data_IF_360929338267
#
_entry.id   IF_360929338267
#
_cell.length_a   1.000
_cell.length_b   1.000
_cell.length_c   1.000
_cell.angle_alpha   90.00
_cell.angle_beta   90.00
_cell.angle_gamma   90.00
#
_symmetry.space_group_name_H-M   'P 1'
#
loop_
_entity.id
_entity.type
_entity.pdbx_description
1 polymer ?
#
# COMPACT_ATOMS: atom_id res chain seq x y z
N UNK A 1 0.81 -33.81 -21.08
CA UNK A 1 1.36 -33.24 -20.26
C UNK A 1 1.21 -32.02 -20.63
N UNK A 2 1.64 -31.63 -22.00
CA UNK A 2 1.33 -30.26 -22.81
C UNK A 2 0.32 -29.66 -23.15
N UNK A 3 -0.97 -30.66 -23.33
CA UNK A 3 -2.41 -29.91 -23.48
C UNK A 3 -3.32 -29.73 -22.09
N UNK A 4 -3.01 -30.14 -21.23
CA UNK A 4 -3.05 -30.17 -19.44
C UNK A 4 -2.94 -28.56 -19.23
N UNK A 5 -1.24 -28.45 -19.49
CA UNK A 5 -1.43 -27.00 -19.59
C UNK A 5 -1.47 -25.80 -19.76
N UNK A 6 -1.75 -26.37 -21.09
CA UNK A 6 -2.86 -25.27 -22.20
C UNK A 6 -3.78 -25.06 -21.73
N UNK A 7 -4.54 -25.91 -21.32
CA UNK A 7 -5.74 -26.40 -20.50
C UNK A 7 -6.48 -25.53 -19.47
N UNK A 8 -5.06 -26.11 -18.04
CA UNK A 8 -4.99 -24.49 -17.04
C UNK A 8 -4.79 -23.23 -17.93
N UNK A 9 -3.89 -22.70 -17.97
CA UNK A 9 -3.68 -21.25 -19.21
C UNK A 9 -5.26 -20.58 -19.56
N UNK A 10 -5.88 -21.38 -19.86
CA UNK A 10 -7.25 -20.89 -20.87
C UNK A 10 -7.98 -20.67 -19.48
N UNK A 11 -8.57 -21.75 -18.61
CA UNK A 11 -9.19 -21.71 -17.40
C UNK A 11 -8.81 -20.34 -16.34
N UNK A 12 -7.19 -20.08 -16.15
CA UNK A 12 -6.86 -18.94 -15.19
C UNK A 12 -7.19 -17.89 -15.97
N UNK A 13 -7.34 -18.04 -17.26
CA UNK A 13 -7.62 -16.74 -18.10
C UNK A 13 -9.11 -16.70 -17.94
N UNK A 14 -10.24 -17.33 -17.99
CA UNK A 14 -11.28 -17.31 -17.73
C UNK A 14 -11.48 -16.72 -16.25
N UNK A 15 -11.05 -17.43 -15.39
CA UNK A 15 -11.04 -16.87 -14.08
C UNK A 15 -10.68 -15.60 -13.71
N UNK A 16 -9.61 -14.90 -14.34
CA UNK A 16 -9.53 -13.15 -13.87
C UNK A 16 -10.28 -12.60 -14.58
N UNK A 17 -10.54 -12.86 -15.77
CA UNK A 17 -11.70 -11.98 -16.48
C UNK A 17 -13.04 -11.58 -15.58
N UNK A 18 -13.54 -12.79 -14.57
CA UNK A 18 -14.26 -12.71 -13.52
C UNK A 18 -14.11 -12.14 -12.45
N UNK A 19 -12.90 -11.63 -12.09
CA UNK A 19 -12.52 -10.55 -11.13
C UNK A 19 -12.97 -8.98 -11.84
N UNK A 20 -13.63 -8.77 -10.22
CA UNK A 20 -14.08 -7.26 -10.82
C UNK A 20 -12.91 -6.34 -10.02
N UNK A 21 -12.66 -5.62 -11.12
CA UNK A 21 -11.40 -4.75 -10.70
C UNK A 21 -11.92 -3.54 -10.60
N UNK A 22 -11.60 -2.85 -9.67
CA UNK A 22 -11.72 -0.95 -8.97
C UNK A 22 -11.89 -0.46 -10.22
N UNK A 23 -13.13 0.90 -10.42
CA UNK A 23 -12.83 1.55 -11.34
C UNK A 23 -11.75 2.57 -10.97
N UNK A 24 -11.24 3.70 -12.01
CA UNK A 24 -10.64 4.80 -12.72
C UNK A 24 -10.62 4.99 -10.98
N UNK A 25 -11.96 5.60 -10.35
CA UNK A 25 -12.22 6.67 -9.84
C UNK A 25 -11.83 6.20 -8.24
N UNK A 26 -12.26 4.58 -7.77
CA UNK A 26 -12.09 4.00 -6.96
C UNK A 26 -11.04 3.93 -6.47
N UNK A 27 -9.78 3.79 -7.59
CA UNK A 27 -8.42 3.42 -7.58
C UNK A 27 -7.47 5.02 -6.87
N UNK A 28 -8.24 6.11 -7.59
CA UNK A 28 -7.50 7.15 -7.52
C UNK A 28 -8.21 7.82 -6.22
N UNK A 29 -9.43 7.53 -5.39
CA UNK A 29 -9.46 7.63 -4.48
C UNK A 29 -9.19 6.95 -3.36
N UNK A 30 -8.77 5.57 -3.10
CA UNK A 30 -8.09 5.07 -2.32
C UNK A 30 -6.76 5.50 -2.48
N UNK A 31 -5.58 5.24 -3.50
CA UNK A 31 -4.36 6.19 -3.46
C UNK A 31 -4.09 7.49 -2.83
N UNK A 32 -5.43 8.45 -2.97
CA UNK A 32 -5.51 9.52 -2.29
C UNK A 32 -5.49 9.64 -0.79
N UNK A 33 -6.38 8.66 -0.06
CA UNK A 33 -6.83 8.46 1.15
C UNK A 33 -4.90 7.59 1.69
N UNK A 34 -4.54 6.87 0.88
CA UNK A 34 -3.09 6.41 1.50
C UNK A 34 -1.72 7.52 1.69
N UNK A 35 -2.15 8.50 0.40
CA UNK A 35 -1.33 9.56 0.64
C UNK A 35 -1.40 10.56 1.84
N UNK A 36 -2.85 10.79 1.69
CA UNK A 36 -3.08 11.65 2.89
C UNK A 36 -2.83 11.02 4.96
N UNK A 37 -2.82 9.16 4.77
CA UNK A 37 -2.80 9.19 5.44
C UNK A 37 -0.95 8.84 6.15
N UNK A 38 -0.25 8.47 4.78
CA UNK A 38 1.11 8.40 4.61
C UNK A 38 1.53 10.32 5.74
N UNK A 39 1.44 11.36 4.62
CA UNK A 39 1.88 12.30 5.24
C UNK A 39 1.44 12.54 6.81
N UNK A 40 0.16 12.28 7.34
CA UNK A 40 0.05 12.62 8.45
C UNK A 40 0.31 11.75 9.63
N UNK A 41 0.92 10.37 9.15
CA UNK A 41 1.48 9.43 10.34
C UNK A 41 3.31 10.03 10.27
N UNK A 42 3.56 10.50 8.81
CA UNK A 42 5.32 10.79 8.74
C UNK A 42 5.19 12.23 9.40
N UNK A 43 4.45 13.18 9.48
CA UNK A 43 4.84 14.18 10.29
C UNK A 43 4.98 13.80 11.51
N UNK A 44 3.38 12.79 12.08
CA UNK A 44 3.38 13.07 13.50
C UNK A 44 4.62 12.21 13.95
N UNK A 45 5.21 11.04 13.58
CA UNK A 45 6.60 10.84 13.68
C UNK A 45 7.80 11.48 13.88
N UNK A 46 7.62 12.08 12.79
CA UNK A 46 8.93 13.47 12.88
C UNK A 46 9.06 14.43 13.74
N UNK A 47 7.81 14.54 14.29
CA UNK A 47 7.50 15.72 15.11
C UNK A 47 7.78 15.02 16.62
N UNK A 48 7.41 13.48 17.01
CA UNK A 48 7.67 12.58 17.85
C UNK A 48 9.72 12.64 18.30
N UNK A 49 9.89 11.84 17.07
CA UNK A 49 11.30 12.10 16.67
C UNK A 49 12.21 13.14 17.12
N UNK A 50 11.74 14.13 16.47
CA UNK A 50 12.56 15.46 16.92
C UNK A 50 12.52 15.91 18.79
N UNK A 51 11.43 15.49 19.19
CA UNK A 51 11.09 15.99 20.61
C UNK A 51 11.97 15.13 21.86
N UNK A 52 11.75 13.51 21.17
CA UNK A 52 12.82 12.89 22.01
C UNK A 52 14.09 13.00 21.64
N UNK A 53 14.58 13.21 20.55
CA UNK A 53 15.90 13.36 19.91
C UNK A 53 16.37 14.75 21.33
N UNK A 54 15.64 15.44 21.09
CA UNK A 54 15.76 16.75 21.99
C UNK A 54 15.78 16.37 23.44
N UNK A 55 15.13 15.75 24.15
CA UNK A 55 15.03 15.14 25.42
C UNK A 55 16.02 14.39 26.15
N UNK A 56 16.18 12.97 24.78
CA UNK A 56 17.65 11.76 25.18
C UNK A 56 19.11 13.00 25.23
N UNK A 57 18.98 14.04 24.03
CA UNK A 57 20.45 14.73 24.19
C UNK A 57 20.52 15.91 25.03
N UNK A 58 19.37 16.01 25.98
CA UNK A 58 19.90 16.85 27.25
C UNK A 58 20.03 15.92 28.45
N UNK A 59 19.32 14.70 28.35
CA UNK A 59 19.34 13.76 29.60
C UNK A 59 20.90 12.77 29.58
N UNK A 60 21.31 12.70 28.29
CA UNK A 60 22.69 12.04 27.81
C UNK A 60 24.12 13.14 28.16
N UNK A 61 23.79 14.52 28.38
CA UNK A 61 24.46 15.15 28.34
C UNK A 61 25.00 16.08 29.85
#
# INVERSE_FOLDING_TARGET
MFNRIKEFFKEVKIEIKKVVYPSKDELVGSTWVVIITVVLVSLFLGVVDLGLSKVVSRLLR
#
